data_IF_032394748642
#
_entry.id   IF_032394748642
#
_cell.length_a   1.000
_cell.length_b   1.000
_cell.length_c   1.000
_cell.angle_alpha   90.00
_cell.angle_beta   90.00
_cell.angle_gamma   90.00
#
_symmetry.space_group_name_H-M   'P 1'
#
loop_
_entity.id
_entity.type
_entity.pdbx_description
1 polymer ?
#
# COMPACT_ATOMS: atom_id res chain seq x y z
N UNK A 1 -3.97 -6.92 27.03
CA UNK A 1 -4.87 -7.03 26.01
C UNK A 1 -4.39 -7.74 24.77
N UNK A 2 -4.44 -8.95 24.83
CA UNK A 2 -4.04 -9.68 23.88
C UNK A 2 -5.09 -9.51 22.56
N UNK A 3 -3.73 -8.98 21.15
CA UNK A 3 -4.19 -8.83 19.49
C UNK A 3 -4.37 -10.16 19.02
N UNK A 4 -5.32 -10.33 18.13
CA UNK A 4 -5.24 -11.41 17.02
C UNK A 4 -4.60 -10.79 16.12
N UNK A 5 -3.54 -10.81 15.33
CA UNK A 5 -2.88 -10.73 14.45
C UNK A 5 -3.10 -11.30 12.80
N UNK A 6 -3.76 -10.86 12.11
CA UNK A 6 -4.08 -11.93 10.68
C UNK A 6 -3.52 -11.37 9.35
N UNK A 7 -2.67 -11.48 8.92
CA UNK A 7 -1.92 -11.63 7.28
C UNK A 7 -3.77 -12.19 6.42
N UNK A 8 -3.51 -10.95 5.56
CA UNK A 8 -4.62 -11.38 4.88
C UNK A 8 -4.58 -10.09 3.30
N UNK A 9 -3.32 -11.27 2.82
CA UNK A 9 -2.73 -9.82 1.75
C UNK A 9 -3.70 -9.87 0.71
N UNK A 10 -4.65 -10.41 0.39
CA UNK A 10 -6.09 -10.41 -0.79
C UNK A 10 -7.09 -9.21 -0.66
N UNK A 11 -6.90 -8.53 0.30
CA UNK A 11 -7.78 -7.55 1.08
C UNK A 11 -7.95 -6.86 0.33
N UNK A 12 -7.23 -6.06 -0.98
CA UNK A 12 -7.83 -5.24 -2.13
C UNK A 12 -8.83 -5.90 -3.14
N UNK A 13 -8.19 -6.98 -3.23
CA UNK A 13 -8.92 -7.36 -3.83
C UNK A 13 -10.63 -8.08 -3.52
N UNK A 14 -10.79 -8.27 -2.09
CA UNK A 14 -11.82 -8.72 -1.60
C UNK A 14 -12.27 -7.15 -1.41
N UNK A 15 -11.91 -5.95 -1.04
CA UNK A 15 -12.61 -4.91 -1.06
C UNK A 15 -13.13 -4.27 -3.13
N UNK A 16 -12.73 -4.83 -3.49
CA UNK A 16 -12.98 -4.84 -5.10
C UNK A 16 -14.35 -5.76 -5.56
N UNK A 17 -14.81 -6.65 -5.01
CA UNK A 17 -15.58 -7.71 -4.86
C UNK A 17 -16.32 -7.47 -4.09
N UNK A 18 -15.73 -6.60 -2.77
CA UNK A 18 -17.53 -6.47 -1.88
C UNK A 18 -17.98 -7.33 -1.26
N UNK A 19 -17.59 -8.70 -1.39
CA UNK A 19 -18.65 -9.93 -1.27
C UNK A 19 -18.31 -10.73 0.01
N UNK A 20 -19.06 -10.99 1.18
CA UNK A 20 -18.46 -11.80 2.40
C UNK A 20 -18.56 -13.21 2.15
N UNK A 21 -18.51 -13.45 0.90
CA UNK A 21 -17.89 -14.61 0.22
C UNK A 21 -17.26 -14.80 -0.90
N UNK A 22 -16.50 -13.83 -1.08
CA UNK A 22 -14.85 -13.85 -1.51
C UNK A 22 -14.18 -15.03 -1.48
N UNK A 23 -13.28 -15.29 -2.47
CA UNK A 23 -12.68 -16.79 -2.64
C UNK A 23 -11.36 -15.84 -3.51
N UNK A 24 -10.18 -15.78 -2.66
CA UNK A 24 -8.92 -15.12 -3.35
C UNK A 24 -8.46 -15.94 -3.90
N UNK A 25 -7.78 -15.98 -5.37
CA UNK A 25 -7.13 -16.80 -6.42
C UNK A 25 -6.30 -17.10 -5.77
N UNK A 26 -5.95 -18.39 -6.47
CA UNK A 26 -5.16 -19.49 -5.90
C UNK A 26 -3.37 -19.11 -5.03
N UNK A 27 -3.21 -17.63 -6.12
CA UNK A 27 -1.75 -17.38 -5.74
C UNK A 27 -2.03 -16.09 -4.35
N UNK A 28 -3.15 -15.51 -4.53
CA UNK A 28 -3.37 -14.72 -2.69
C UNK A 28 -3.48 -15.41 -1.55
N UNK A 29 -4.03 -16.99 -1.98
CA UNK A 29 -3.99 -18.09 -0.79
C UNK A 29 -3.07 -18.78 -0.43
N UNK A 30 -2.13 -18.70 -1.42
CA UNK A 30 -0.78 -19.45 -1.08
C UNK A 30 -0.25 -18.53 0.02
N UNK A 31 -0.06 -17.29 -0.76
CA UNK A 31 0.63 -16.16 -0.10
C UNK A 31 0.47 -15.76 0.88
N UNK A 32 -1.05 -15.82 1.52
CA UNK A 32 -1.43 -16.45 2.62
C UNK A 32 -1.05 -16.71 3.60
N UNK A 33 -1.09 -18.23 2.87
CA UNK A 33 -0.94 -19.33 3.88
C UNK A 33 0.85 -19.27 4.15
N UNK A 34 2.01 -18.94 3.33
CA UNK A 34 3.12 -18.87 3.39
C UNK A 34 3.66 -18.11 3.78
N UNK A 35 3.07 -16.57 4.42
CA UNK A 35 3.48 -15.69 4.89
C UNK A 35 2.67 -14.89 6.08
N UNK A 36 1.59 -16.13 6.08
CA UNK A 36 1.54 -15.88 7.34
C UNK A 36 1.48 -15.42 8.58
N UNK A 37 2.70 -15.80 8.81
CA UNK A 37 3.66 -15.25 10.22
C UNK A 37 4.52 -13.61 10.11
N UNK A 38 4.14 -13.12 9.36
CA UNK A 38 4.59 -12.15 9.14
C UNK A 38 4.42 -10.94 10.49
N UNK A 39 2.98 -10.75 10.88
CA UNK A 39 2.41 -10.25 12.15
C UNK A 39 3.35 -10.36 12.91
N UNK A 40 4.13 -11.29 13.37
CA UNK A 40 4.80 -12.07 14.37
C UNK A 40 6.07 -11.00 14.35
N UNK A 41 6.50 -10.39 13.24
CA UNK A 41 7.74 -9.71 13.21
C UNK A 41 7.64 -8.25 14.06
N UNK A 42 5.94 -7.94 14.50
CA UNK A 42 5.56 -6.54 15.47
C UNK A 42 5.00 -6.77 16.08
N UNK A 43 4.20 -8.13 16.52
CA UNK A 43 2.91 -8.51 17.62
C UNK A 43 3.68 -8.74 18.93
N UNK A 44 3.20 -7.72 19.94
CA UNK A 44 3.31 -8.31 21.01
C UNK A 44 3.91 -9.65 21.60
N UNK A 45 4.55 -9.56 22.87
CA UNK A 45 4.73 -11.20 23.37
C UNK A 45 3.32 -11.68 23.78
N UNK A 46 2.65 -11.38 24.32
CA UNK A 46 0.97 -11.91 24.41
C UNK A 46 -0.08 -11.85 23.56
N UNK A 47 0.51 -11.11 22.34
CA UNK A 47 -0.32 -11.13 21.67
C UNK A 47 -0.49 -12.58 20.42
N UNK A 48 -1.52 -12.91 19.80
CA UNK A 48 -1.66 -14.35 18.84
C UNK A 48 -1.93 -14.12 16.83
N UNK A 49 -1.11 -14.44 16.98
CA UNK A 49 -0.98 -14.91 15.28
C UNK A 49 -1.79 -15.88 14.89
N UNK A 50 -2.77 -15.42 13.65
CA UNK A 50 -3.81 -16.30 13.26
C UNK A 50 -2.80 -16.72 11.65
N UNK A 51 -2.92 -17.99 11.89
CA UNK A 51 -2.24 -18.95 10.84
C UNK A 51 -2.92 -20.30 10.20
N UNK A 52 -2.90 -21.03 8.92
CA UNK A 52 -3.13 -22.10 8.44
C UNK A 52 -2.92 -23.31 9.57
N UNK A 53 -1.56 -22.90 9.63
CA UNK A 53 -0.62 -23.81 9.85
C UNK A 53 0.31 -23.48 10.79
N UNK A 54 0.53 -24.12 12.00
CA UNK A 54 0.90 -23.52 12.90
C UNK A 54 2.54 -23.52 13.15
N UNK A 55 3.05 -25.26 12.74
CA UNK A 55 3.98 -25.85 12.92
C UNK A 55 5.00 -24.74 11.42
N UNK A 56 4.20 -24.75 10.23
CA UNK A 56 5.43 -24.12 9.01
C UNK A 56 5.44 -22.47 9.47
N UNK A 57 4.40 -21.97 10.30
CA UNK A 57 4.88 -20.72 10.57
C UNK A 57 5.63 -20.85 11.75
N UNK A 58 5.48 -21.34 12.35
CA UNK A 58 6.41 -21.00 13.21
C UNK A 58 7.89 -21.32 13.06
N UNK A 59 8.15 -22.28 11.85
CA UNK A 59 9.44 -23.06 11.40
C UNK A 59 9.92 -21.77 9.93
N UNK A 60 9.06 -21.10 9.45
CA UNK A 60 9.03 -19.78 8.72
C UNK A 60 9.99 -18.89 9.56
N UNK A 61 8.78 -18.30 10.40
CA UNK A 61 9.19 -17.17 11.60
C UNK A 61 11.05 -16.90 12.09
N UNK A 62 11.17 -18.34 12.40
CA UNK A 62 12.46 -18.96 12.99
C UNK A 62 13.67 -18.43 11.85
N UNK A 63 13.33 -18.85 10.60
CA UNK A 63 14.18 -18.62 9.43
C UNK A 63 14.23 -16.74 9.78
N UNK A 64 13.64 -16.30 9.58
CA UNK A 64 13.85 -15.21 9.46
C UNK A 64 14.60 -14.12 10.46
N UNK A 65 14.15 -14.43 11.53
CA UNK A 65 14.65 -13.84 12.90
C UNK A 65 16.03 -13.89 13.26
N UNK A 66 16.61 -15.34 12.97
CA UNK A 66 17.61 -16.31 13.12
C UNK A 66 18.19 -16.12 15.08
N UNK A 67 16.89 -15.17 15.27
CA UNK A 67 17.25 -15.45 16.89
C UNK A 67 16.25 -16.41 17.56
N UNK A 68 15.92 -16.50 18.50
CA UNK A 68 14.74 -16.69 20.00
C UNK A 68 13.90 -16.19 19.77
N UNK A 69 12.85 -16.10 19.55
CA UNK A 69 11.53 -15.08 19.65
C UNK A 69 10.76 -15.61 19.96
N UNK A 70 10.10 -15.45 21.09
CA UNK A 70 8.54 -16.51 22.05
C UNK A 70 7.79 -15.42 21.04
N UNK A 71 6.81 -16.08 19.88
CA UNK A 71 5.25 -15.70 19.08
C UNK A 71 4.83 -16.67 19.00
N UNK A 72 3.14 -16.74 19.70
CA UNK A 72 2.28 -17.46 19.96
C UNK A 72 1.50 -17.68 18.53
N UNK A 73 1.72 -18.69 17.72
CA UNK A 73 0.50 -18.71 16.55
C UNK A 73 -0.40 -19.53 16.86
N UNK A 74 -1.36 -19.54 16.14
CA UNK A 74 -2.87 -20.19 16.24
C UNK A 74 -3.39 -20.39 15.09
N UNK A 75 -4.40 -21.99 15.00
CA UNK A 75 -4.93 -22.36 14.05
C UNK A 75 -6.72 -21.89 13.96
N UNK A 76 -6.76 -21.16 15.26
CA UNK A 76 -8.08 -20.65 15.26
C UNK A 76 -8.18 -19.59 15.98
N UNK A 77 -9.61 -18.09 16.00
CA UNK A 77 -9.49 -17.62 16.35
C UNK A 77 -9.92 -17.70 18.17
N UNK A 78 -8.98 -17.29 19.24
CA UNK A 78 -8.60 -17.85 20.27
C UNK A 78 -9.58 -16.37 21.19
N UNK A 79 -9.70 -16.53 22.85
CA UNK A 79 -9.67 -15.47 23.47
C UNK A 79 -8.89 -14.28 23.32
N UNK A 80 -9.11 -13.37 22.80
CA UNK A 80 -8.41 -12.27 22.47
C UNK A 80 -9.45 -10.82 22.75
N UNK A 81 -8.98 -9.78 23.60
CA UNK A 81 -9.45 -8.65 23.17
C UNK A 81 -9.80 -7.67 22.25
N UNK A 82 -8.35 -7.73 21.08
CA UNK A 82 -8.99 -7.19 20.01
C UNK A 82 -8.25 -8.02 18.97
N UNK A 83 -8.70 -7.49 17.41
CA UNK A 83 -8.13 -7.99 16.01
C UNK A 83 -7.79 -7.33 15.40
N UNK A 84 -6.37 -7.33 14.55
CA UNK A 84 -5.47 -6.69 13.90
C UNK A 84 -4.99 -7.00 12.68
N UNK A 85 -6.09 -7.26 11.74
CA UNK A 85 -5.61 -7.56 10.43
C UNK A 85 -4.79 -6.99 9.23
N UNK A 86 -4.32 -7.28 8.79
CA UNK A 86 -3.75 -6.70 7.81
C UNK A 86 -4.34 -5.25 6.69
N UNK A 87 -5.85 -5.82 6.64
CA UNK A 87 -7.24 -5.07 6.38
C UNK A 87 -8.15 -5.48 6.87
N UNK A 88 -9.20 -4.98 6.92
CA UNK A 88 -10.50 -5.09 7.19
C UNK A 88 -11.58 -5.21 5.78
N UNK A 89 -11.99 -6.60 5.54
CA UNK A 89 -13.58 -6.46 4.85
C UNK A 89 -14.41 -7.55 4.82
N UNK A 90 -15.33 -7.44 3.88
CA UNK A 90 -16.16 -8.43 4.17
C UNK A 90 -15.91 -10.09 4.58
N UNK A 91 -15.31 -10.17 3.16
CA UNK A 91 -14.85 -12.08 3.49
C UNK A 91 -14.18 -11.83 4.68
N UNK A 92 -12.80 -11.72 5.39
CA UNK A 92 -12.47 -11.44 6.99
C UNK A 92 -13.65 -11.26 7.95
N UNK A 93 -14.22 -10.90 7.95
CA UNK A 93 -15.54 -10.39 8.90
C UNK A 93 -15.72 -11.77 8.51
N UNK A 94 -16.37 -12.22 7.63
CA UNK A 94 -17.92 -13.61 7.73
C UNK A 94 -16.58 -14.73 7.86
N UNK A 95 -15.34 -14.55 7.49
CA UNK A 95 -14.15 -15.85 7.57
C UNK A 95 -14.41 -15.98 9.55
N UNK A 96 -14.32 -14.94 9.78
CA UNK A 96 -13.83 -14.95 11.63
C UNK A 96 -15.15 -15.35 11.87
N UNK A 97 -16.52 -14.47 11.70
CA UNK A 97 -17.56 -15.03 12.31
C UNK A 97 -17.99 -16.37 12.50
N UNK A 98 -17.56 -17.07 10.78
CA UNK A 98 -17.98 -18.68 10.77
C UNK A 98 -16.60 -19.29 11.41
N UNK A 99 -15.86 -18.81 12.21
CA UNK A 99 -15.05 -19.73 13.02
C UNK A 99 -15.31 -19.37 14.46
N UNK A 100 -16.17 -18.70 14.88
CA UNK A 100 -16.60 -18.67 16.32
C UNK A 100 -15.65 -17.45 16.91
N UNK A 101 -15.33 -16.38 16.20
CA UNK A 101 -14.94 -15.51 16.77
C UNK A 101 -15.80 -14.41 17.38
N UNK A 102 -15.66 -13.38 18.41
CA UNK A 102 -16.63 -12.82 19.17
C UNK A 102 -17.28 -11.56 18.50
N UNK A 103 -18.36 -11.59 17.76
CA UNK A 103 -19.12 -10.59 17.07
C UNK A 103 -19.02 -8.82 17.56
N UNK A 104 -18.80 -8.94 18.89
CA UNK A 104 -18.44 -7.54 19.44
C UNK A 104 -16.63 -7.22 18.80
N UNK A 105 -16.17 -7.79 18.46
CA UNK A 105 -14.52 -7.54 18.10
C UNK A 105 -14.11 -7.31 16.43
N UNK A 106 -16.00 -7.33 15.67
CA UNK A 106 -15.69 -7.46 14.26
C UNK A 106 -16.49 -6.22 13.83
N UNK A 107 -16.08 -6.01 12.89
CA UNK A 107 -16.38 -4.24 11.73
C UNK A 107 -18.31 -4.51 11.64
N UNK A 108 -18.88 -3.76 11.97
CA UNK A 108 -20.01 -3.47 11.91
C UNK A 108 -20.17 -3.22 10.16
N UNK A 109 -20.83 -3.29 9.61
CA UNK A 109 -21.20 -3.00 8.07
C UNK A 109 -21.08 -1.42 7.56
N UNK A 110 -21.37 -0.66 8.03
CA UNK A 110 -21.09 0.34 8.07
C UNK A 110 -19.47 1.05 7.94
N UNK A 111 -18.99 0.58 9.21
CA UNK A 111 -17.37 0.38 9.38
C UNK A 111 -16.94 -0.27 8.02
N UNK A 112 -17.26 -1.07 7.94
CA UNK A 112 -16.48 -1.88 6.68
C UNK A 112 -16.84 -1.22 4.98
N UNK A 113 -18.13 -0.36 5.16
CA UNK A 113 -18.24 0.36 4.24
C UNK A 113 -17.32 1.60 3.94
N UNK A 114 -16.96 2.12 5.12
CA UNK A 114 -16.48 3.17 5.31
C UNK A 114 -15.18 3.37 4.67
N UNK A 115 -14.29 1.96 5.49
CA UNK A 115 -12.85 1.64 5.12
C UNK A 115 -12.88 1.21 3.74
N UNK A 116 -13.96 0.74 2.85
CA UNK A 116 -13.67 0.64 1.33
C UNK A 116 -14.11 1.43 0.63
N UNK A 117 -14.46 2.57 1.24
CA UNK A 117 -15.17 4.06 0.35
C UNK A 117 -13.65 4.66 0.28
N UNK A 118 -13.14 5.07 1.83
CA UNK A 118 -11.52 5.23 2.03
C UNK A 118 -10.44 4.69 1.23
N UNK A 119 -10.94 3.52 0.82
CA UNK A 119 -9.73 2.69 0.18
C UNK A 119 -9.87 2.90 -1.24
N UNK A 120 -10.94 3.55 -1.84
CA UNK A 120 -11.17 3.69 -3.24
C UNK A 120 -9.92 4.98 -3.23
N UNK A 121 -9.20 4.63 -4.52
CA UNK A 121 -8.37 6.08 -5.09
C UNK A 121 -8.84 7.25 -5.74
N UNK A 122 -10.20 7.43 -5.20
CA UNK A 122 -10.44 8.79 -5.16
C UNK A 122 -9.81 9.62 -3.90
N UNK A 123 -9.22 9.25 -2.83
CA UNK A 123 -9.15 9.41 -1.66
C UNK A 123 -8.22 9.92 -1.74
N UNK A 124 -7.27 9.62 -2.90
CA UNK A 124 -6.03 10.02 -2.80
C UNK A 124 -6.22 10.96 -3.69
N UNK A 125 -6.61 11.29 -5.13
CA UNK A 125 -7.21 12.49 -5.61
C UNK A 125 -7.85 13.19 -4.74
N UNK A 126 -8.43 13.67 -3.72
CA UNK A 126 -9.19 14.49 -2.83
C UNK A 126 -8.31 15.06 -2.13
N UNK A 127 -7.29 14.19 -1.80
CA UNK A 127 -5.78 15.25 -0.89
C UNK A 127 -5.10 15.96 -1.85
N UNK A 128 -4.69 15.16 -3.02
CA UNK A 128 -3.74 15.97 -3.54
C UNK A 128 -3.91 17.78 -4.07
N UNK A 129 -4.80 18.38 -3.81
CA UNK A 129 -5.29 19.70 -4.21
C UNK A 129 -4.38 20.40 -2.81
N UNK A 130 -4.41 19.65 -1.57
CA UNK A 130 -4.46 20.26 -0.18
C UNK A 130 -3.06 19.83 0.38
N UNK A 131 -2.60 19.12 -1.00
CA UNK A 131 -1.06 18.93 -0.71
C UNK A 131 0.04 19.44 -1.74
N UNK A 132 -0.73 20.24 -2.46
CA UNK A 132 0.03 21.34 -3.50
C UNK A 132 0.79 22.43 -2.82
N UNK A 133 2.25 22.35 -3.84
CA UNK A 133 3.55 23.51 -3.78
C UNK A 133 4.19 23.32 -4.40
N UNK A 134 4.82 24.24 -5.13
CA UNK A 134 5.55 25.11 -6.50
C UNK A 134 6.32 23.65 -6.89
N UNK A 135 6.86 22.52 -5.91
CA UNK A 135 7.79 21.28 -5.87
C UNK A 135 7.40 20.27 -6.77
N UNK A 136 5.13 20.29 -5.91
CA UNK A 136 5.20 18.86 -6.31
C UNK A 136 4.13 19.05 -7.24
N UNK A 137 3.68 18.10 -8.09
CA UNK A 137 2.90 17.50 -9.35
C UNK A 137 1.85 16.39 -8.69
N UNK A 138 1.24 16.11 -9.44
CA UNK A 138 -0.29 14.92 -9.69
C UNK A 138 -1.62 15.87 -9.78
N UNK A 139 -2.31 14.63 -10.68
CA UNK A 139 -3.62 15.17 -11.24
C UNK A 139 -4.28 13.39 -11.10
N UNK A 140 -5.42 13.54 -10.77
CA UNK A 140 -6.10 12.15 -10.68
C UNK A 140 -7.44 12.43 -10.98
N UNK A 141 -8.07 11.86 -11.73
CA UNK A 141 -9.55 12.18 -12.33
C UNK A 141 -10.56 10.51 -12.14
N UNK A 142 -12.24 11.29 -11.35
CA UNK A 142 -12.40 9.70 -11.58
C UNK A 142 -13.28 9.71 -12.94
N UNK A 143 -12.74 8.74 -13.72
CA UNK A 143 -14.41 9.08 -14.83
C UNK A 143 -14.95 7.85 -14.86
N UNK A 144 -16.10 7.81 -15.79
CA UNK A 144 -16.93 7.23 -15.81
C UNK A 144 -17.79 7.08 -17.31
N UNK A 145 -17.10 7.62 -18.10
CA UNK A 145 -17.40 8.19 -19.32
C UNK A 145 -16.41 7.83 -20.14
N UNK A 146 -16.29 7.09 -21.03
CA UNK A 146 -15.39 7.04 -22.41
C UNK A 146 -14.74 8.33 -22.84
N UNK A 147 -15.40 9.55 -22.91
CA UNK A 147 -15.25 10.69 -23.56
C UNK A 147 -14.50 11.18 -22.65
N UNK A 148 -14.31 11.53 -21.11
CA UNK A 148 -13.68 11.87 -20.21
C UNK A 148 -12.24 11.78 -20.50
N UNK A 149 -12.08 9.74 -20.43
CA UNK A 149 -11.09 9.58 -20.94
C UNK A 149 -10.22 9.81 -21.84
N UNK A 150 -10.68 9.70 -22.93
CA UNK A 150 -10.42 10.67 -24.30
C UNK A 150 -9.66 12.25 -24.52
N UNK A 151 -10.82 12.97 -23.76
CA UNK A 151 -10.25 14.01 -23.23
C UNK A 151 -8.98 14.50 -22.23
N UNK A 152 -8.83 13.49 -21.44
CA UNK A 152 -7.87 13.65 -20.65
C UNK A 152 -6.01 13.25 -21.57
N UNK A 153 -6.82 11.93 -22.45
CA UNK A 153 -5.77 11.54 -23.17
C UNK A 153 -5.03 12.50 -24.59
N UNK A 154 -6.19 13.44 -25.13
CA UNK A 154 -5.72 14.09 -25.93
C UNK A 154 -5.07 15.42 -25.33
N UNK A 155 -5.72 15.73 -23.80
CA UNK A 155 -4.80 16.92 -23.26
C UNK A 155 -3.09 16.40 -22.86
N UNK A 156 -3.09 15.16 -22.18
CA UNK A 156 -1.96 14.98 -21.86
C UNK A 156 -0.76 14.05 -22.91
N UNK A 157 -1.55 13.89 -23.53
CA UNK A 157 -0.82 12.86 -24.90
C UNK A 157 -0.66 11.46 -24.34
N UNK A 158 -0.24 10.98 -22.70
CA UNK A 158 -0.25 9.97 -22.27
C UNK A 158 -1.05 9.79 -20.97
N UNK A 159 -1.93 8.70 -20.61
CA UNK A 159 -2.26 8.45 -19.20
C UNK A 159 -1.92 7.39 -18.85
N UNK A 160 -2.50 7.01 -17.27
CA UNK A 160 -2.62 5.92 -16.93
C UNK A 160 -4.00 5.86 -16.37
N UNK A 161 -4.85 5.03 -16.54
CA UNK A 161 -6.00 3.69 -15.81
C UNK A 161 -5.55 3.41 -15.22
N UNK A 162 -6.31 3.75 -13.94
CA UNK A 162 -6.35 2.50 -12.43
C UNK A 162 -7.61 2.41 -11.89
N UNK A 163 -7.58 0.91 -11.53
CA UNK A 163 -8.77 0.23 -11.26
C UNK A 163 -8.99 0.77 -9.83
N UNK A 164 -10.00 1.56 -9.33
CA UNK A 164 -10.83 2.08 -8.23
C UNK A 164 -9.45 1.40 -6.97
N UNK A 165 -9.99 0.14 -6.83
CA UNK A 165 -9.81 -0.75 -5.79
C UNK A 165 -8.63 -1.79 -6.75
N UNK A 166 -7.49 -2.20 -6.41
CA UNK A 166 -6.34 -2.98 -7.07
C UNK A 166 -4.87 -3.23 -6.58
N UNK A 167 -4.11 -4.02 -6.50
CA UNK A 167 -3.07 -3.94 -5.52
C UNK A 167 -1.74 -4.60 -7.06
N UNK A 168 -0.52 -4.17 -6.44
CA UNK A 168 0.53 -4.95 -7.18
C UNK A 168 0.46 -4.84 -8.96
N UNK A 169 -0.25 -3.63 -8.97
CA UNK A 169 0.39 -3.13 -10.40
C UNK A 169 -0.95 -3.91 -11.64
N UNK A 170 -1.64 -4.78 -11.24
CA UNK A 170 -2.52 -5.41 -11.89
C UNK A 170 -4.03 -4.33 -12.59
N UNK A 171 -4.13 -3.35 -12.17
CA UNK A 171 -5.17 -2.91 -12.18
C UNK A 171 -4.81 -1.92 -12.85
N UNK A 172 -3.62 -1.64 -13.72
CA UNK A 172 -3.01 -0.61 -14.19
C UNK A 172 -3.20 -0.59 -16.02
N UNK A 173 -3.47 0.30 -16.35
CA UNK A 173 -3.54 0.37 -18.29
C UNK A 173 -2.45 1.92 -18.57
N UNK A 174 -1.51 2.04 -19.10
CA UNK A 174 -1.15 2.94 -19.78
C UNK A 174 -1.31 3.26 -21.42
N UNK A 175 -1.58 4.55 -21.57
CA UNK A 175 -2.60 4.85 -22.71
C UNK A 175 -1.56 6.13 -23.21
N UNK A 176 -1.39 5.94 -24.68
CA UNK A 176 -0.95 6.98 -25.63
C UNK A 176 -1.57 7.09 -26.72
N UNK A 177 -1.49 8.13 -27.30
CA UNK A 177 -2.26 8.83 -28.71
C UNK A 177 -1.71 8.19 -29.92
N UNK A 178 -0.21 7.72 -29.82
CA UNK A 178 0.15 7.07 -30.88
C UNK A 178 0.54 5.63 -30.83
N UNK A 179 0.31 5.05 -29.48
CA UNK A 179 1.25 3.82 -29.51
C UNK A 179 0.51 2.70 -28.89
N UNK A 180 -0.98 3.47 -27.78
CA UNK A 180 -1.94 2.35 -27.05
C UNK A 180 -3.32 3.91 -27.36
N UNK A 181 -3.48 3.74 -27.89
CA UNK A 181 -4.99 4.56 -28.10
C UNK A 181 -6.39 3.97 -26.83
N UNK A 182 -7.11 4.67 -26.73
CA UNK A 182 -7.82 4.11 -25.80
C UNK A 182 -9.02 3.20 -26.39
N UNK A 183 -9.00 3.24 -27.70
CA UNK A 183 -10.05 2.37 -28.40
C UNK A 183 -9.68 0.46 -28.03
N UNK A 184 -8.31 0.78 -27.88
CA UNK A 184 -7.35 -0.68 -27.29
C UNK A 184 -7.76 -1.34 -26.08
N UNK A 185 -8.64 -0.20 -25.18
CA UNK A 185 -8.03 -0.65 -23.50
C UNK A 185 -9.77 -0.37 -23.32
N UNK A 186 -11.10 0.49 -23.85
CA UNK A 186 -12.13 0.62 -23.58
C UNK A 186 -13.12 -0.43 -23.54
N UNK A 187 -12.80 -1.72 -23.61
CA UNK A 187 -13.27 -2.86 -23.00
C UNK A 187 -13.10 -2.78 -21.73
N UNK A 188 -12.18 -3.22 -21.17
CA UNK A 188 -11.07 -3.16 -19.74
C UNK A 188 -11.60 -1.98 -19.49
N UNK A 189 -11.88 -0.60 -19.64
CA UNK A 189 -12.61 0.00 -19.33
C UNK A 189 -14.21 0.07 -18.64
N UNK A 190 -15.17 -0.13 -19.87
CA UNK A 190 -16.71 -1.13 -19.47
C UNK A 190 -16.61 -1.68 -18.99
N UNK A 191 -15.72 -2.86 -18.31
CA UNK A 191 -15.91 -3.80 -17.53
C UNK A 191 -15.26 -3.60 -16.18
N UNK A 192 -14.63 -2.38 -15.94
CA UNK A 192 -14.09 -2.11 -14.46
C UNK A 192 -15.11 -0.67 -14.24
N UNK A 193 -15.63 -0.13 -15.02
CA UNK A 193 -16.68 1.43 -14.67
C UNK A 193 -18.14 0.07 -14.11
N UNK A 194 -18.75 -0.94 -14.76
CA UNK A 194 -19.88 -1.81 -14.38
C UNK A 194 -19.54 -2.55 -13.07
N UNK A 195 -18.38 -2.86 -12.55
CA UNK A 195 -17.86 -3.86 -11.81
C UNK A 195 -17.54 -2.58 -10.25
N UNK A 196 -16.38 -1.47 -10.44
CA UNK A 196 -16.36 -0.68 -9.34
C UNK A 196 -17.42 0.85 -9.68
N UNK A 197 -17.78 0.59 -10.48
CA UNK A 197 -18.32 2.33 -10.82
C UNK A 197 -18.24 3.65 -11.45
N UNK A 198 -16.36 3.31 -11.34
CA UNK A 198 -15.65 3.99 -12.03
C UNK A 198 -13.86 3.50 -12.63
N UNK A 199 -13.24 4.29 -12.99
CA UNK A 199 -11.84 4.06 -13.58
C UNK A 199 -11.29 5.68 -13.41
N UNK A 200 -9.87 5.59 -12.48
CA UNK A 200 -9.41 6.49 -12.08
C UNK A 200 -7.75 7.10 -13.34
N UNK A 201 -8.29 8.38 -13.55
CA UNK A 201 -7.02 8.27 -15.08
C UNK A 201 -6.20 9.63 -14.31
N UNK A 202 -4.59 9.46 -14.53
CA UNK A 202 -3.77 10.30 -14.20
C UNK A 202 -2.89 10.39 -15.75
N UNK A 203 -2.17 11.85 -15.15
CA UNK A 203 -1.23 12.04 -16.43
C UNK A 203 -0.15 10.69 -16.22
N UNK A 204 0.68 10.65 -17.62
CA UNK A 204 1.68 9.73 -17.04
C UNK A 204 2.80 10.14 -16.63
N UNK A 205 3.59 10.16 -15.37
CA UNK A 205 4.82 10.61 -14.95
C UNK A 205 5.83 9.83 -15.48
N UNK A 206 7.17 11.00 -16.23
CA UNK A 206 8.09 9.93 -15.84
C UNK A 206 9.15 10.09 -14.68
N UNK A 207 8.61 8.61 -14.00
CA UNK A 207 8.92 8.20 -12.61
C UNK A 207 10.58 7.98 -12.66
N UNK A 208 11.21 8.35 -11.59
CA UNK A 208 12.77 8.90 -11.42
C UNK A 208 13.02 7.73 -10.18
N UNK A 209 12.08 8.00 -9.03
CA UNK A 209 12.12 7.07 -7.89
C UNK A 209 10.93 6.83 -7.20
N UNK A 210 10.35 5.65 -6.74
CA UNK A 210 9.18 5.44 -5.57
C UNK A 210 9.87 5.43 -4.29
N UNK A 211 8.69 5.53 -3.29
CA UNK A 211 8.92 5.26 -2.28
C UNK A 211 7.55 5.63 -1.75
N UNK A 212 7.31 5.44 -0.08
CA UNK A 212 6.42 5.77 0.53
C UNK A 212 6.63 6.63 2.10
N UNK A 213 5.33 6.55 2.99
CA UNK A 213 5.35 6.88 4.11
C UNK A 213 4.36 5.92 4.67
N UNK A 214 4.52 5.38 5.81
CA UNK A 214 3.85 4.77 6.89
C UNK A 214 3.49 5.33 7.66
N UNK A 215 2.29 4.70 8.12
CA UNK A 215 1.42 5.90 9.37
C UNK A 215 0.18 4.85 10.29
N UNK A 216 -0.01 5.08 10.71
CA UNK A 216 -1.41 4.91 11.57
C UNK A 216 -2.19 6.08 12.46
N UNK A 217 -3.53 5.05 12.07
CA UNK A 217 -4.77 6.47 12.49
C UNK A 217 -5.13 5.62 13.72
N UNK A 218 -5.53 6.54 15.12
CA UNK A 218 -6.33 5.77 16.39
C UNK A 218 -8.18 5.79 16.28
N UNK A 219 -8.92 6.26 15.00
CA UNK A 219 -10.06 6.28 14.74
C UNK A 219 -10.96 7.40 15.80
N UNK A 220 -9.81 8.32 16.04
CA UNK A 220 -10.24 9.65 16.90
C UNK A 220 -9.79 10.66 16.23
N UNK A 221 -9.10 10.72 14.90
CA UNK A 221 -8.65 12.26 14.10
C UNK A 221 -6.91 12.52 14.43
N UNK A 222 -6.46 11.19 15.31
CA UNK A 222 -4.63 11.61 15.17
C UNK A 222 -4.33 10.70 14.10
N UNK A 223 -3.54 11.36 13.56
CA UNK A 223 -2.42 10.70 12.54
C UNK A 223 -0.88 10.53 12.87
N UNK A 224 -0.39 9.15 13.41
CA UNK A 224 0.72 9.00 13.74
C UNK A 224 1.99 8.77 12.52
N UNK A 225 2.98 9.50 12.19
CA UNK A 225 3.74 9.39 11.22
C UNK A 225 4.72 7.80 11.90
N UNK A 226 4.99 6.60 10.88
CA UNK A 226 5.54 5.75 11.80
C UNK A 226 7.16 5.87 10.92
N UNK A 227 7.51 6.10 9.51
CA UNK A 227 8.58 6.00 8.60
C UNK A 227 8.65 6.04 7.41
N UNK A 228 10.16 6.68 6.91
CA UNK A 228 9.80 6.16 5.41
C UNK A 228 10.10 4.70 5.05
N UNK A 229 9.56 4.37 3.65
CA UNK A 229 9.27 3.18 3.34
C UNK A 229 9.78 3.27 1.75
N UNK A 230 11.42 2.63 1.67
CA UNK A 230 11.69 2.77 0.25
C UNK A 230 12.00 1.12 -0.50
N UNK A 231 11.26 1.61 -1.58
CA UNK A 231 10.63 -0.17 -2.51
C UNK A 231 11.45 0.48 -3.57
N UNK A 232 11.23 -0.74 -4.46
CA UNK A 232 11.55 -0.87 -6.30
C UNK A 232 10.32 -2.06 -6.59
N UNK A 233 9.86 -0.94 -7.18
CA UNK A 233 8.64 -1.24 -8.23
C UNK A 233 9.49 -1.45 -9.84
N UNK A 234 9.02 -2.60 -10.81
CA UNK A 234 9.40 -2.35 -12.33
C UNK A 234 7.83 -3.06 -12.85
N UNK A 235 7.46 -2.12 -13.71
CA UNK A 235 6.12 -2.13 -14.56
C UNK A 235 5.49 -1.98 -13.39
N UNK A 236 5.42 -1.16 -12.29
CA UNK A 236 4.13 -0.94 -11.31
C UNK A 236 4.02 -1.88 -10.67
N UNK A 237 4.94 -3.61 -10.66
CA UNK A 237 5.26 -4.49 -9.96
C UNK A 237 6.01 -4.49 -8.69
N UNK A 238 5.72 -4.75 -7.38
CA UNK A 238 6.66 -4.45 -6.23
C UNK A 238 7.84 -5.85 -6.32
N UNK A 239 8.98 -5.31 -6.35
CA UNK A 239 10.12 -6.19 -6.04
C UNK A 239 10.85 -6.25 -4.59
N UNK A 240 10.42 -5.09 -3.85
CA UNK A 240 11.28 -5.28 -2.52
C UNK A 240 11.98 -4.11 -1.62
N UNK A 241 11.53 -3.97 -0.40
CA UNK A 241 12.16 -2.92 0.19
C UNK A 241 13.58 -2.55 0.51
N UNK A 242 14.10 -1.43 1.03
CA UNK A 242 15.13 -1.59 1.90
C UNK A 242 15.24 -1.32 3.21
N UNK A 243 15.74 -1.92 3.76
CA UNK A 243 16.13 -1.96 5.43
C UNK A 243 17.43 -1.08 5.38
N UNK A 244 17.10 -0.19 5.88
CA UNK A 244 17.60 1.40 6.61
C UNK A 244 16.81 1.75 7.67
N UNK A 245 17.89 2.36 8.64
CA UNK A 245 17.86 3.31 9.62
C UNK A 245 16.55 4.91 8.51
N UNK A 246 16.03 5.51 9.56
CA UNK A 246 14.85 6.72 9.04
C UNK A 246 16.03 7.71 8.29
N UNK A 247 17.40 7.74 8.96
CA UNK A 247 18.35 8.97 8.57
C UNK A 247 19.37 8.42 7.68
N UNK A 248 19.21 7.39 6.96
CA UNK A 248 19.82 6.61 5.89
C UNK A 248 18.99 6.65 4.82
N UNK A 249 17.83 6.39 5.08
CA UNK A 249 16.78 6.56 3.92
C UNK A 249 16.66 7.67 3.71
N UNK A 250 16.37 8.90 4.77
CA UNK A 250 16.33 10.04 4.02
C UNK A 250 16.88 10.68 3.32
N UNK A 251 18.96 10.30 3.55
CA UNK A 251 20.22 10.57 3.31
C UNK A 251 20.12 10.03 1.23
N UNK A 252 19.41 8.95 1.40
CA UNK A 252 18.77 8.28 0.06
C UNK A 252 17.99 9.28 -0.99
N UNK A 253 16.71 9.73 -0.19
CA UNK A 253 16.13 10.90 -0.82
C UNK A 253 16.60 12.14 -1.15
N UNK A 254 17.76 12.38 -0.25
CA UNK A 254 18.04 13.76 -0.36
C UNK A 254 19.33 13.84 -1.75
N UNK A 255 19.41 12.81 -1.84
CA UNK A 255 20.17 12.76 -3.71
C UNK A 255 19.32 13.03 -5.28
N UNK A 256 17.78 13.02 -4.43
CA UNK A 256 17.32 13.71 -5.69
C UNK A 256 15.67 15.03 -5.19
N UNK A 257 15.88 14.98 -4.21
CA UNK A 257 14.99 16.19 -3.72
C UNK A 257 15.22 16.85 -2.30
N UNK A 258 15.24 18.12 -2.30
CA UNK A 258 15.12 18.26 -0.76
C UNK A 258 14.47 17.81 0.50
N UNK A 259 14.98 17.03 1.34
CA UNK A 259 14.14 16.00 2.54
C UNK A 259 13.31 17.15 3.18
N UNK A 260 12.97 18.89 3.14
CA UNK A 260 11.92 19.52 3.72
C UNK A 260 10.78 19.43 2.70
N UNK A 261 10.91 18.84 2.07
CA UNK A 261 9.86 18.82 0.99
C UNK A 261 9.01 17.55 1.63
N UNK A 262 9.69 16.46 2.28
CA UNK A 262 8.86 15.24 2.75
C UNK A 262 8.51 15.59 3.69
N UNK A 263 9.06 16.52 4.76
CA UNK A 263 8.24 16.76 5.77
C UNK A 263 7.56 17.58 5.79
N UNK A 264 7.28 18.72 4.54
CA UNK A 264 6.05 19.65 4.68
C UNK A 264 4.86 18.69 4.09
N UNK A 265 5.19 17.48 3.60
CA UNK A 265 4.01 16.65 2.69
C UNK A 265 3.54 16.20 4.08
N UNK A 266 4.58 15.49 4.58
CA UNK A 266 4.04 14.81 5.59
C UNK A 266 2.84 15.69 7.04
N UNK A 267 3.58 16.75 6.96
CA UNK A 267 2.87 17.44 7.95
C UNK A 267 1.15 17.76 7.62
N UNK A 268 1.55 18.19 5.98
CA UNK A 268 0.30 18.53 5.24
C UNK A 268 -0.65 17.15 5.57
N UNK A 269 0.01 15.99 5.31
CA UNK A 269 -0.96 15.00 5.21
C UNK A 269 -1.28 14.28 6.47
N UNK A 270 -0.92 14.91 7.92
CA UNK A 270 -1.56 14.73 9.15
C UNK A 270 -2.44 15.78 9.18
N UNK A 271 -2.18 16.68 8.85
CA UNK A 271 -3.07 17.79 9.10
C UNK A 271 -4.54 17.60 8.39
N UNK A 272 -4.80 17.49 7.06
CA UNK A 272 -5.50 17.55 6.11
C UNK A 272 -6.63 16.41 5.45
N UNK A 273 -5.66 14.80 5.81
CA UNK A 273 -5.97 13.44 5.64
C UNK A 273 -7.22 13.38 6.78
N UNK A 274 -8.16 13.07 6.24
CA UNK A 274 -9.90 13.02 7.05
C UNK A 274 -9.88 11.63 6.68
N UNK A 275 -9.71 10.57 8.15
CA UNK A 275 -9.80 9.46 7.83
C UNK A 275 -11.29 8.76 8.67
N UNK A 276 -12.02 10.16 9.33
CA UNK A 276 -13.16 9.57 9.97
C UNK A 276 -12.29 8.58 11.39
N UNK A 277 -13.51 7.76 11.48
CA UNK A 277 -13.63 6.75 12.57
C UNK A 277 -12.45 5.65 12.17
N UNK A 278 -11.88 5.59 11.45
CA UNK A 278 -10.84 4.79 10.24
C UNK A 278 -9.68 4.30 12.14
N UNK A 279 -9.33 3.25 12.37
CA UNK A 279 -8.38 2.91 13.54
C UNK A 279 -7.38 1.81 12.52
N UNK A 280 -5.94 2.03 12.69
CA UNK A 280 -5.62 0.63 11.90
C UNK A 280 -4.31 1.87 11.32
N UNK A 281 -3.08 0.67 10.53
CA UNK A 281 -1.93 1.67 9.96
C UNK A 281 -2.46 1.40 8.69
N UNK A 282 -1.73 2.73 8.23
CA UNK A 282 -2.35 2.56 5.90
C UNK A 282 -0.46 3.44 5.78
N UNK A 283 -0.48 3.58 4.39
CA UNK A 283 0.59 3.78 4.09
C UNK A 283 0.16 4.99 2.65
N UNK A 284 1.21 5.97 2.06
CA UNK A 284 0.98 6.48 1.20
C UNK A 284 2.14 6.36 0.07
N UNK A 285 1.71 5.62 -0.88
CA UNK A 285 2.57 5.61 -1.69
C UNK A 285 3.21 7.05 -2.86
N UNK A 286 4.19 7.31 -3.13
CA UNK A 286 5.13 8.60 -3.53
C UNK A 286 5.93 8.30 -4.43
N UNK A 287 6.07 9.14 -5.38
CA UNK A 287 7.13 9.17 -6.17
C UNK A 287 7.61 10.55 -6.60
N UNK A 288 9.10 10.68 -6.74
CA UNK A 288 9.53 11.30 -7.16
C UNK A 288 9.79 11.20 -8.96
N UNK A 289 9.56 12.19 -9.78
CA UNK A 289 9.14 12.58 -11.58
C UNK A 289 10.16 13.40 -11.96
N UNK A 290 10.33 13.09 -12.90
CA UNK A 290 11.25 14.29 -13.87
C UNK A 290 10.20 14.49 -15.07
N UNK A 291 10.07 16.05 -14.69
CA UNK A 291 9.17 17.15 -15.75
C UNK A 291 9.22 17.32 -17.16
N UNK A 292 10.82 16.83 -17.30
CA UNK A 292 11.19 16.96 -18.61
C UNK A 292 12.02 18.61 -19.13
N UNK A 293 12.63 18.85 -20.18
CA UNK A 293 12.91 19.82 -20.33
C UNK A 293 13.01 21.20 -20.45
N UNK A 294 12.26 21.41 -19.34
CA UNK A 294 12.54 22.59 -18.88
C UNK A 294 13.91 23.34 -18.15
N UNK A 295 15.32 22.78 -18.88
CA UNK A 295 16.33 23.44 -18.29
C UNK A 295 16.67 24.37 -19.11
N UNK A 296 16.61 25.61 -18.28
CA UNK A 296 17.57 26.49 -18.41
C UNK A 296 19.18 26.17 -18.40
N UNK A 297 20.38 26.11 -19.13
CA UNK A 297 21.46 25.54 -18.51
C UNK A 297 21.90 25.82 -17.71
N UNK A 298 21.47 26.85 -16.10
CA UNK A 298 21.96 27.59 -15.09
C UNK A 298 21.64 27.04 -14.18
N UNK A 299 20.23 25.66 -14.35
CA UNK A 299 19.59 25.50 -12.96
C UNK A 299 20.21 24.29 -12.48
N UNK A 300 20.20 24.25 -11.11
CA UNK A 300 20.96 23.34 -9.97
C UNK A 300 21.20 21.93 -10.32
N UNK A 301 21.29 21.20 -10.18
CA UNK A 301 21.38 19.26 -10.86
C UNK A 301 20.03 19.07 -10.79
N UNK A 302 19.24 19.22 -9.76
CA UNK A 302 17.79 18.77 -9.70
C UNK A 302 16.64 19.34 -9.95
N UNK A 303 16.72 20.45 -10.66
CA UNK A 303 15.36 21.75 -10.46
C UNK A 303 14.46 21.23 -11.84
N UNK A 304 14.47 20.32 -11.82
CA UNK A 304 13.77 19.19 -13.23
C UNK A 304 13.27 18.33 -12.34
N UNK A 305 13.46 17.58 -11.06
CA UNK A 305 12.73 16.78 -10.50
C UNK A 305 11.74 17.79 -9.29
N UNK A 306 10.36 16.93 -9.34
CA UNK A 306 9.54 17.38 -8.37
C UNK A 306 8.71 16.32 -7.54
N UNK A 307 7.75 16.37 -6.59
CA UNK A 307 7.29 15.52 -5.93
C UNK A 307 6.08 15.14 -6.13
N UNK A 308 5.20 14.11 -6.66
CA UNK A 308 4.23 13.43 -6.41
C UNK A 308 3.75 13.09 -5.57
N UNK A 309 2.87 13.46 -4.22
CA UNK A 309 2.91 13.39 -3.00
C UNK A 309 2.07 12.52 -2.41
N UNK A 310 1.14 12.13 -3.24
CA UNK A 310 0.14 11.26 -3.12
C UNK A 310 -0.39 10.36 -4.53
N UNK A 311 0.25 9.52 -4.49
CA UNK A 311 -0.29 8.05 -5.54
C UNK A 311 -1.13 7.27 -5.45
N UNK A 312 -1.41 7.03 -4.43
CA UNK A 312 -2.09 5.75 -3.38
C UNK A 312 -2.29 5.94 -1.66
N UNK A 313 -3.63 5.79 -1.25
CA UNK A 313 -3.45 5.55 0.05
C UNK A 313 -3.77 4.50 0.08
N UNK A 314 -3.17 3.09 0.90
CA UNK A 314 -3.06 1.68 1.01
C UNK A 314 -3.66 1.98 1.98
N UNK A 315 -5.36 2.01 2.90
CA UNK A 315 -6.09 1.80 3.89
C UNK A 315 -6.00 0.59 4.50
N UNK A 316 -4.54 0.35 5.19
CA UNK A 316 -3.90 -1.56 6.02
C UNK A 316 -2.63 -1.12 5.58
N UNK A 317 -2.09 -2.41 6.74
CA UNK A 317 -1.03 -2.44 6.55
C UNK A 317 -0.01 -2.99 5.38
N UNK A 318 1.49 -2.68 4.99
CA UNK A 318 1.88 -2.37 3.91
C UNK A 318 3.08 -3.30 3.91
N UNK A 319 3.68 -3.57 2.90
CA UNK A 319 5.12 -4.24 3.04
C UNK A 319 6.06 -2.62 3.38
N UNK A 320 5.97 -2.00 3.86
CA UNK A 320 6.47 -1.16 4.18
C UNK A 320 6.41 -1.17 5.77
N UNK A 321 5.24 -1.34 6.48
CA UNK A 321 5.36 -1.32 7.87
C UNK A 321 5.93 -2.82 8.21
N UNK A 322 6.10 -3.74 7.35
CA UNK A 322 7.11 -4.52 7.40
C UNK A 322 8.44 -4.55 7.33
N UNK A 323 8.87 -3.81 6.56
CA UNK A 323 10.19 -3.22 6.51
C UNK A 323 10.44 -2.40 7.46
N UNK A 324 9.60 -1.32 8.26
CA UNK A 324 10.21 -1.09 9.44
C UNK A 324 10.17 -1.87 10.38
N UNK A 325 9.21 -2.80 10.74
CA UNK A 325 10.11 -3.81 11.79
C UNK A 325 11.24 -4.38 11.61
N UNK A 326 11.41 -4.71 10.86
CA UNK A 326 12.93 -4.83 10.07
C UNK A 326 14.18 -3.86 9.90
N UNK A 327 14.20 -2.94 9.72
CA UNK A 327 14.39 -1.92 10.49
C UNK A 327 15.89 -1.82 11.51
N UNK A 328 17.19 -2.01 10.84
CA UNK A 328 18.31 -2.07 11.68
C UNK A 328 18.79 -0.81 12.30
N UNK A 329 19.34 -1.33 13.82
CA UNK A 329 20.02 0.23 14.52
C UNK A 329 20.91 0.60 14.03
N UNK A 330 21.68 0.28 13.55
CA UNK A 330 23.22 0.55 12.75
C UNK A 330 22.94 2.06 11.24
N UNK A 331 23.35 2.96 11.00
CA UNK A 331 23.27 3.77 9.79
C UNK A 331 23.92 2.94 9.16
N UNK A 332 25.22 2.03 9.14
CA UNK A 332 25.83 1.35 8.18
C UNK A 332 25.04 0.20 7.42
N UNK A 333 24.09 -0.36 7.99
CA UNK A 333 23.37 -1.66 7.93
C UNK A 333 22.73 -1.33 6.84
N UNK A 334 22.58 -1.32 5.47
CA UNK A 334 22.03 -1.51 4.77
C UNK A 334 21.47 -2.86 3.87
N UNK A 335 19.91 -3.12 4.36
CA UNK A 335 19.35 -4.52 3.49
C UNK A 335 18.29 -4.66 2.79
N UNK A 336 18.18 -5.39 1.63
CA UNK A 336 16.64 -5.68 0.69
C UNK A 336 16.01 -6.95 1.74
N UNK A 337 14.54 -6.42 1.52
CA UNK A 337 13.35 -7.47 2.26
C UNK A 337 13.16 -7.83 0.42
N UNK A 338 12.82 -8.47 0.54
CA UNK A 338 11.94 -9.53 -0.91
C UNK A 338 11.19 -10.27 -0.65
N UNK A 339 9.85 -10.68 -1.31
CA UNK A 339 9.25 -12.00 -1.07
C UNK A 339 9.82 -12.90 -2.95
N UNK A 340 9.74 -13.64 -2.92
CA UNK A 340 10.62 -14.38 -3.32
C UNK A 340 9.67 -15.97 -3.04
N UNK A 341 8.92 -16.13 -5.17
CA UNK A 341 8.13 -17.44 -4.72
C UNK A 341 9.07 -18.63 -5.52
N UNK A 342 8.99 -19.63 -5.32
CA UNK A 342 9.48 -20.73 -5.66
C UNK A 342 8.17 -21.99 -5.72
N UNK A 343 8.59 -22.88 -5.21
CA UNK A 343 7.32 -23.93 -4.45
C UNK A 343 6.30 -22.74 -3.64
N UNK A 344 6.96 -22.51 -2.56
CA UNK A 344 5.99 -21.68 -1.31
C UNK A 344 6.76 -20.11 -1.83
N UNK A 345 6.09 -18.97 -1.46
CA UNK A 345 6.54 -17.40 -1.16
C UNK A 345 7.50 -17.56 0.21
N UNK A 346 8.11 -16.73 0.39
CA UNK A 346 9.39 -17.05 1.36
C UNK A 346 9.74 -15.38 1.28
N UNK A 347 9.83 -14.66 2.65
CA UNK A 347 10.45 -13.53 2.82
C UNK A 347 12.20 -13.68 2.62
N UNK A 348 12.77 -13.06 1.94
CA UNK A 348 14.40 -13.14 2.09
C UNK A 348 14.70 -11.69 2.15
N UNK A 349 15.90 -11.54 3.22
CA UNK A 349 16.73 -10.59 3.29
C UNK A 349 18.18 -10.72 3.00
N UNK A 350 18.85 -9.96 2.42
CA UNK A 350 19.94 -9.87 1.58
C UNK A 350 20.76 -8.62 2.34
N UNK A 351 22.37 -8.54 2.52
CA UNK A 351 22.66 -7.68 2.76
C UNK A 351 23.14 -6.59 0.79
N UNK A 352 22.62 -5.45 1.00
CA UNK A 352 23.04 -4.81 -0.24
C UNK A 352 24.68 -4.54 -0.12
#
# INVERSE_FOLDING_TARGET
MATLHIFNPEHDIALASNLANFTAPHAGRQLRADLGYLPALWAKEDDAIYVDNVEYAEKAFRRVMRKPVKRTFVASPTQVDDISPWGWDKALRAELKRKGCDESLLPTDDQLSHIRQLSHRRTASSLLPLLQADYTVGESYECREEAEVEELLARHGQVVMKAPWSSSGRGLRFLSKERTPFVMQAGWFRNLVERQGSVMVEPYYNKVKDFGMEFSADGEGHITYEGLSLFHTQNGAYLGNILATEHTKRETISRYIPVEWIDEVKEKIIRHLDLGAYSGPFGIDMMIVNQGNHISQLSPLNSHLSLHPCVEINLRRTMGHVALSLTPDDDEVVKVMRIELKEHYKLKINKL
#
